data_IF_206285026240
#
_entry.id   IF_206285026240
#
_cell.length_a   1.000
_cell.length_b   1.000
_cell.length_c   1.000
_cell.angle_alpha   90.00
_cell.angle_beta   90.00
_cell.angle_gamma   90.00
#
_symmetry.space_group_name_H-M   'P 1'
#
loop_
_entity.id
_entity.type
_entity.pdbx_description
1 polymer ?
#
# COMPACT_ATOMS: atom_id res chain seq x y z
N UNK A 1 -1.49 -32.31 6.33
CA UNK A 1 -1.15 -32.27 5.15
C UNK A 1 -2.46 -31.71 4.80
N UNK A 2 -3.48 -32.01 4.91
CA UNK A 2 -4.80 -31.51 4.33
C UNK A 2 -5.59 -30.30 5.04
N UNK A 3 -5.07 -29.91 6.17
CA UNK A 3 -5.39 -28.63 6.90
C UNK A 3 -4.77 -27.29 6.39
N UNK A 4 -3.74 -27.36 5.52
CA UNK A 4 -3.10 -26.29 4.66
C UNK A 4 -3.83 -26.27 2.97
N UNK A 5 -4.66 -27.17 2.82
CA UNK A 5 -5.66 -26.88 1.71
C UNK A 5 -7.21 -26.11 2.05
N UNK A 6 -7.07 -26.72 3.06
CA UNK A 6 -8.40 -25.86 3.40
C UNK A 6 -8.79 -23.87 2.97
N UNK A 7 -9.49 -23.48 3.13
CA UNK A 7 -9.35 -21.98 2.46
C UNK A 7 -8.57 -20.82 3.97
N UNK A 8 -9.37 -21.29 5.34
CA UNK A 8 -8.39 -20.95 6.17
C UNK A 8 -7.25 -21.31 6.59
N UNK A 9 -6.61 -22.17 6.08
CA UNK A 9 -5.01 -22.30 5.98
C UNK A 9 -4.51 -21.53 4.87
N UNK A 10 -5.02 -21.63 3.71
CA UNK A 10 -4.34 -20.33 2.94
C UNK A 10 -4.36 -19.03 3.51
N UNK A 11 -5.28 -18.65 3.83
CA UNK A 11 -5.44 -17.10 4.72
C UNK A 11 -4.16 -17.34 5.83
N UNK A 12 -4.15 -18.27 6.40
CA UNK A 12 -3.05 -18.50 7.34
C UNK A 12 -1.76 -18.02 6.56
N UNK A 13 -1.20 -18.56 5.75
CA UNK A 13 -0.27 -18.93 5.14
C UNK A 13 0.40 -17.35 4.36
N UNK A 14 -0.77 -16.91 4.05
CA UNK A 14 -1.05 -15.74 3.18
C UNK A 14 -0.48 -14.37 3.96
N UNK A 15 -1.33 -14.39 5.32
CA UNK A 15 -1.39 -13.59 6.39
C UNK A 15 0.28 -13.74 7.25
N UNK A 16 0.57 -14.91 7.73
CA UNK A 16 2.27 -15.03 8.07
C UNK A 16 3.00 -14.44 6.98
N UNK A 17 2.66 -14.75 5.55
CA UNK A 17 4.42 -14.30 4.84
C UNK A 17 4.08 -13.05 4.34
N UNK A 18 2.87 -12.13 4.78
CA UNK A 18 2.66 -10.57 4.51
C UNK A 18 3.13 -9.53 5.85
N UNK A 19 3.00 -10.71 6.40
CA UNK A 19 3.38 -10.03 8.68
C UNK A 19 5.10 -10.05 8.23
N UNK A 20 5.86 -11.14 7.52
CA UNK A 20 7.15 -11.61 7.64
C UNK A 20 7.89 -10.72 6.31
N UNK A 21 6.65 -10.06 5.76
CA UNK A 21 7.49 -8.91 4.92
C UNK A 21 7.36 -7.87 5.19
N UNK A 22 6.59 -7.41 5.96
CA UNK A 22 6.34 -6.47 6.94
C UNK A 22 7.62 -6.11 8.31
N UNK A 23 7.66 -7.17 8.78
CA UNK A 23 8.96 -6.99 9.62
C UNK A 23 10.08 -7.06 9.10
N UNK A 24 10.23 -8.05 8.00
CA UNK A 24 11.73 -7.83 7.02
C UNK A 24 11.82 -6.45 6.86
N UNK A 25 10.84 -5.66 5.96
CA UNK A 25 11.04 -4.19 5.79
C UNK A 25 11.26 -3.37 7.28
N UNK A 26 10.75 -3.42 8.06
CA UNK A 26 11.06 -2.75 8.98
C UNK A 26 12.41 -2.83 9.88
N UNK A 27 13.16 -3.99 9.63
CA UNK A 27 14.09 -4.73 10.39
C UNK A 27 15.32 -3.69 9.64
N UNK A 28 15.08 -3.82 8.10
CA UNK A 28 16.31 -2.92 7.17
C UNK A 28 16.10 -2.02 7.32
N UNK A 29 14.85 -1.12 7.28
CA UNK A 29 15.33 0.41 7.67
C UNK A 29 15.36 0.97 9.17
N UNK A 30 15.56 -0.17 9.87
CA UNK A 30 16.29 0.28 11.44
C UNK A 30 17.76 0.33 10.94
N UNK A 31 18.23 -0.43 10.06
CA UNK A 31 19.37 -0.51 9.90
C UNK A 31 20.28 0.38 8.49
N UNK A 32 19.16 -0.05 7.68
CA UNK A 32 19.59 1.11 6.44
C UNK A 32 18.33 1.86 6.36
N UNK A 33 18.55 3.11 6.64
CA UNK A 33 16.95 3.51 6.35
C UNK A 33 17.13 4.02 4.53
N UNK A 34 17.76 3.90 4.03
CA UNK A 34 17.68 4.68 2.56
C UNK A 34 17.49 3.32 1.44
N UNK A 35 18.09 1.82 2.08
CA UNK A 35 17.26 0.66 1.91
C UNK A 35 15.94 0.46 2.10
N UNK A 36 15.93 0.59 3.26
CA UNK A 36 14.14 0.70 4.44
C UNK A 36 13.48 1.33 3.05
N UNK A 37 14.00 2.68 2.48
CA UNK A 37 12.94 3.09 2.23
C UNK A 37 12.75 2.89 0.69
N UNK A 38 14.06 2.41 0.10
CA UNK A 38 13.38 1.42 -1.01
C UNK A 38 12.62 0.10 -1.29
N UNK A 39 12.54 -0.46 -0.17
CA UNK A 39 12.11 -1.66 0.34
C UNK A 39 10.63 -1.41 0.35
N UNK A 40 10.17 -0.11 0.80
CA UNK A 40 9.26 -0.04 1.36
C UNK A 40 8.70 0.73 0.34
N UNK A 41 9.15 1.51 -0.54
CA UNK A 41 8.51 2.20 -1.59
C UNK A 41 8.57 1.11 -3.35
N UNK A 42 8.92 -0.15 -3.05
CA UNK A 42 8.43 -1.19 -3.96
C UNK A 42 6.79 -1.46 -3.30
N UNK A 43 6.44 -1.53 -4.49
CA UNK A 43 4.94 -2.01 -4.51
C UNK A 43 4.83 -3.61 -4.11
N UNK A 44 5.38 -3.63 -3.58
CA UNK A 44 5.35 -5.53 -3.03
C UNK A 44 3.92 -6.02 -2.10
N UNK A 45 4.02 -5.14 -1.76
CA UNK A 45 2.02 -5.41 -1.49
C UNK A 45 1.27 -5.56 -2.63
N UNK A 46 0.96 -4.74 -3.13
CA UNK A 46 0.74 -4.77 -4.73
C UNK A 46 0.65 -5.56 -5.45
N UNK A 47 2.14 -6.33 -5.29
CA UNK A 47 2.86 -7.31 -6.06
C UNK A 47 1.84 -8.44 -5.89
N UNK A 48 2.24 -8.88 -4.31
CA UNK A 48 1.86 -10.01 -4.14
C UNK A 48 -0.14 -9.99 -4.13
N UNK A 49 -0.66 -9.29 -3.81
CA UNK A 49 -2.43 -8.88 -3.90
C UNK A 49 -2.28 -9.61 -5.52
N UNK A 50 -1.57 -8.60 -6.47
CA UNK A 50 -1.81 -9.46 -8.07
C UNK A 50 -1.06 -10.21 -8.09
N UNK A 51 -0.24 -11.48 -7.79
CA UNK A 51 -0.19 -12.94 -7.73
C UNK A 51 -0.98 -13.49 -7.39
N UNK A 52 -1.87 -12.88 -6.04
CA UNK A 52 -2.68 -13.91 -5.57
C UNK A 52 -3.88 -14.20 -6.54
N UNK A 53 -4.09 -12.51 -7.01
CA UNK A 53 -5.70 -12.45 -7.48
C UNK A 53 -5.45 -13.25 -8.69
N UNK A 54 -4.47 -13.18 -9.85
CA UNK A 54 -4.05 -14.27 -10.70
C UNK A 54 -4.01 -15.41 -11.16
N UNK A 55 -3.82 -16.28 -9.45
CA UNK A 55 -3.13 -17.59 -9.01
C UNK A 55 -4.85 -17.77 -8.81
N UNK A 56 -5.54 -16.92 -8.22
CA UNK A 56 -6.92 -17.59 -7.86
C UNK A 56 -7.85 -17.40 -9.36
N UNK A 57 -7.72 -16.43 -10.04
CA UNK A 57 -8.80 -15.96 -10.81
C UNK A 57 -8.08 -14.99 -12.05
N UNK A 58 -7.17 -16.09 -13.03
CA UNK A 58 -6.58 -15.42 -13.98
C UNK A 58 -7.97 -14.58 -14.80
N UNK A 59 -7.73 -12.96 -14.57
CA UNK A 59 -8.76 -12.61 -15.25
C UNK A 59 -8.05 -10.93 -16.00
N UNK A 60 -7.93 -10.62 -17.10
CA UNK A 60 -6.98 -10.02 -17.82
C UNK A 60 -7.39 -8.80 -17.36
N UNK A 61 -8.90 -8.89 -17.79
CA UNK A 61 -9.36 -7.12 -17.43
C UNK A 61 -9.66 -6.76 -16.05
N UNK A 62 -9.64 -7.57 -15.06
CA UNK A 62 -9.88 -7.14 -14.08
C UNK A 62 -8.38 -7.42 -13.69
N UNK A 63 -7.44 -7.51 -13.89
CA UNK A 63 -5.90 -7.35 -13.68
C UNK A 63 -6.04 -5.67 -14.08
N UNK A 64 -6.27 -5.51 -15.46
CA UNK A 64 -5.80 -4.64 -15.93
C UNK A 64 -6.75 -2.91 -15.39
N UNK A 65 -7.55 -3.31 -14.79
CA UNK A 65 -8.37 -2.64 -14.01
C UNK A 65 -7.56 -2.27 -12.27
N UNK A 66 -7.49 -3.37 -12.27
CA UNK A 66 -6.57 -3.00 -10.66
C UNK A 66 -5.17 -2.65 -10.85
N UNK A 67 -4.85 -2.91 -11.68
CA UNK A 67 -3.32 -2.19 -11.93
C UNK A 67 -3.56 -0.60 -11.77
N UNK A 68 -4.06 -0.32 -12.88
CA UNK A 68 -4.71 1.04 -13.28
C UNK A 68 -5.10 1.95 -11.94
N UNK A 69 -6.23 1.03 -11.06
CA UNK A 69 -6.82 1.94 -10.23
C UNK A 69 -5.29 1.99 -9.16
N UNK A 70 -4.69 1.11 -9.03
CA UNK A 70 -3.27 1.64 -8.06
C UNK A 70 -2.63 2.45 -8.19
N UNK A 71 -2.24 2.64 -9.60
CA UNK A 71 -1.62 3.48 -10.21
C UNK A 71 -2.23 5.06 -9.76
N UNK A 72 -3.80 5.49 -9.90
CA UNK A 72 -4.14 6.55 -9.78
C UNK A 72 -4.38 6.73 -8.26
N UNK A 73 -4.51 5.46 -7.27
CA UNK A 73 -4.19 5.77 -5.95
C UNK A 73 -3.28 6.21 -5.57
N UNK A 74 -1.23 5.59 -6.19
CA UNK A 74 -0.42 6.19 -5.64
C UNK A 74 -0.38 7.82 -5.50
N UNK A 75 -0.60 8.32 -6.90
CA UNK A 75 -0.75 9.47 -6.80
C UNK A 75 -1.01 10.58 -5.54
N UNK A 76 -2.10 10.85 -4.96
CA UNK A 76 -2.88 11.27 -3.85
C UNK A 76 -1.77 10.88 -2.48
N UNK A 77 -1.43 9.76 -2.36
CA UNK A 77 -0.60 9.60 -1.34
C UNK A 77 1.09 10.03 -1.33
N UNK A 78 1.80 10.10 -2.32
CA UNK A 78 2.90 10.64 -2.24
C UNK A 78 3.07 11.92 -1.56
N UNK A 79 1.76 13.16 -1.72
CA UNK A 79 2.13 14.03 -0.80
C UNK A 79 2.48 14.40 0.56
N UNK A 80 1.90 12.80 1.74
CA UNK A 80 2.17 12.47 2.69
C UNK A 80 3.68 12.39 3.23
N UNK A 81 4.38 11.54 1.90
CA UNK A 81 5.68 11.34 2.32
C UNK A 81 6.86 12.83 2.16
N UNK A 82 6.25 13.73 2.05
CA UNK A 82 6.87 15.28 1.82
C UNK A 82 6.83 15.91 2.82
N UNK A 83 5.09 16.01 3.22
CA UNK A 83 4.51 16.62 4.56
C UNK A 83 5.14 15.78 5.74
N UNK A 84 5.09 14.58 5.94
CA UNK A 84 5.55 14.11 7.40
C UNK A 84 7.29 14.60 7.44
N UNK A 85 8.11 14.55 7.11
CA UNK A 85 9.88 15.09 7.02
C UNK A 85 9.36 16.24 7.23
N UNK A 86 8.67 17.30 6.53
CA UNK A 86 8.42 18.49 6.83
C UNK A 86 8.09 19.21 8.09
N UNK A 87 6.64 18.58 8.99
CA UNK A 87 6.42 18.57 9.87
C UNK A 87 7.22 18.45 10.97
N UNK A 88 8.12 16.96 10.90
CA UNK A 88 8.94 16.41 12.12
C UNK A 88 9.79 17.83 11.52
N UNK A 89 10.67 17.95 10.83
CA UNK A 89 11.44 19.00 10.76
C UNK A 89 11.10 20.84 11.55
N UNK A 90 10.16 20.96 11.57
CA UNK A 90 9.30 21.96 12.54
C UNK A 90 8.72 22.46 13.50
N UNK A 91 9.40 20.77 14.54
CA UNK A 91 9.14 20.09 15.50
C UNK A 91 7.95 20.07 16.37
N UNK A 92 7.29 19.62 15.07
CA UNK A 92 6.05 18.52 15.66
C UNK A 92 6.09 17.21 16.35
N UNK A 93 5.15 17.06 17.32
CA UNK A 93 5.21 15.78 17.41
C UNK A 93 4.95 14.74 16.39
N UNK A 94 5.57 13.25 16.53
CA UNK A 94 5.36 12.10 15.45
C UNK A 94 3.95 11.92 15.47
N UNK A 95 3.49 11.65 16.50
CA UNK A 95 2.02 11.32 16.58
C UNK A 95 1.11 12.67 16.03
N UNK A 96 1.19 13.68 16.27
CA UNK A 96 0.42 14.38 15.69
C UNK A 96 0.56 15.29 13.91
N UNK A 97 2.25 14.54 13.46
CA UNK A 97 2.54 14.62 12.02
C UNK A 97 1.57 13.38 11.41
N UNK A 98 2.30 12.26 12.00
CA UNK A 98 0.90 11.18 11.27
C UNK A 98 -0.35 11.35 11.29
N UNK A 99 -1.19 12.33 11.94
CA UNK A 99 -2.27 12.10 12.32
C UNK A 99 -3.16 13.30 11.00
N UNK A 100 -2.12 14.67 10.84
CA UNK A 100 -2.10 15.39 9.55
C UNK A 100 -1.91 14.83 8.50
N UNK A 101 -0.64 14.30 8.38
CA UNK A 101 -0.39 13.10 7.36
C UNK A 101 -1.64 12.46 7.10
N UNK A 102 -2.41 11.53 7.42
CA UNK A 102 -3.79 10.32 7.39
C UNK A 102 -4.30 11.58 6.79
N UNK A 103 -4.90 12.43 7.53
CA UNK A 103 -6.14 13.62 7.14
C UNK A 103 -5.99 14.05 5.88
N UNK A 104 -5.05 14.49 5.28
CA UNK A 104 -4.70 14.73 4.22
C UNK A 104 -4.72 14.25 2.85
N UNK A 105 -3.99 12.52 3.30
CA UNK A 105 -4.08 11.26 2.27
C UNK A 105 -5.70 11.26 2.25
N UNK A 106 -6.57 10.55 2.85
CA UNK A 106 -7.68 10.53 3.10
C UNK A 106 -8.49 11.97 2.29
N UNK A 107 -8.60 13.00 2.41
CA UNK A 107 -9.27 14.08 1.56
C UNK A 107 -8.44 14.11 0.37
N UNK A 108 -7.12 13.70 -0.07
CA UNK A 108 -6.50 13.66 -1.30
C UNK A 108 -7.45 12.69 -2.06
N UNK A 109 -8.10 11.07 -1.61
CA UNK A 109 -8.24 10.18 -1.91
C UNK A 109 -9.86 10.49 -2.53
N UNK A 110 -10.23 10.74 -1.36
CA UNK A 110 -11.76 10.92 -1.37
C UNK A 110 -11.91 11.95 -3.01
N UNK A 111 -11.33 13.55 -2.50
CA UNK A 111 -11.23 14.48 -4.12
C UNK A 111 -10.91 13.45 -5.79
N UNK A 112 -9.64 12.48 -5.09
CA UNK A 112 -9.79 11.20 -6.68
C UNK A 112 -10.44 10.79 -6.96
N UNK A 113 -11.25 10.15 -6.32
CA UNK A 113 -12.44 9.59 -6.20
C UNK A 113 -13.58 10.00 -6.98
N UNK A 114 -13.83 11.44 -6.26
CA UNK A 114 -14.83 12.65 -6.98
C UNK A 114 -14.60 12.73 -8.79
N UNK A 115 -13.44 13.02 -8.76
CA UNK A 115 -12.76 13.91 -9.85
C UNK A 115 -12.56 13.10 -11.00
N UNK A 116 -12.15 11.57 -9.96
CA UNK A 116 -11.59 10.29 -10.83
C UNK A 116 -13.55 9.84 -11.77
N UNK A 117 -14.20 9.60 -10.97
CA UNK A 117 -15.59 9.25 -11.41
C UNK A 117 -16.23 10.45 -12.85
N UNK A 118 -16.17 12.01 -12.51
CA UNK A 118 -16.47 12.87 -13.18
C UNK A 118 -15.82 12.55 -14.62
N UNK A 119 -14.29 12.11 -14.72
CA UNK A 119 -13.90 12.35 -15.93
C UNK A 119 -14.01 10.53 -16.87
N UNK A 120 -14.75 9.74 -15.90
CA UNK A 120 -14.85 8.24 -16.14
C UNK A 120 -13.24 7.32 -15.99
N UNK A 121 -12.87 7.66 -14.89
CA UNK A 121 -11.59 6.65 -14.70
C UNK A 121 -12.04 5.77 -13.72
N UNK A 122 -12.09 4.34 -14.03
CA UNK A 122 -12.03 3.37 -13.07
C UNK A 122 -11.68 3.30 -12.02
N UNK A 123 -12.24 3.73 -10.70
CA UNK A 123 -11.69 4.15 -9.63
C UNK A 123 -13.03 3.80 -8.87
#
# INVERSE_FOLDING_TARGET
>A
MAALASPAGLFTIKAAFSGLLIAGAATVAQRWPGLGALVVSLPLLSIMTMVWLWCEKPDRALMSAHSTATFWYVLPSLPMFLLLPWLLGHGWSFWLALAVGCALTFTLYSLTVVVGRHWGLPL
#
